data_IF_784064754964
#
_entry.id   IF_784064754964
#
_cell.length_a   1.000
_cell.length_b   1.000
_cell.length_c   1.000
_cell.angle_alpha   90.00
_cell.angle_beta   90.00
_cell.angle_gamma   90.00
#
_symmetry.space_group_name_H-M   'P 1'
#
loop_
_entity.id
_entity.type
_entity.pdbx_description
1 polymer ?
#
# COMPACT_ATOMS: atom_id res chain seq x y z
N UNK A 1 -0.48 -3.85 25.31
CA UNK A 1 -1.82 -3.61 25.77
C UNK A 1 -2.35 -4.80 24.92
N UNK A 2 -3.77 -5.09 25.84
CA UNK A 2 -4.59 -5.87 25.26
C UNK A 2 -5.28 -5.60 24.21
N UNK A 3 -5.38 -6.66 23.54
CA UNK A 3 -6.67 -5.92 22.27
C UNK A 3 -7.70 -4.95 22.33
N UNK A 4 -8.49 -5.08 23.93
CA UNK A 4 -9.58 -4.08 24.31
C UNK A 4 -8.79 -2.39 23.99
N UNK A 5 -7.73 -2.12 24.99
CA UNK A 5 -6.99 -1.04 24.98
C UNK A 5 -6.26 -0.66 23.43
N UNK A 6 -6.16 -1.33 22.84
CA UNK A 6 -5.50 -1.36 21.44
C UNK A 6 -6.90 -0.87 20.47
N UNK A 7 -7.91 -0.96 20.72
CA UNK A 7 -9.06 -0.80 20.14
C UNK A 7 -9.76 0.44 20.61
N UNK A 8 -9.36 0.80 21.75
CA UNK A 8 -9.73 2.17 22.67
C UNK A 8 -9.19 3.57 21.83
N UNK A 9 -7.55 2.88 21.64
CA UNK A 9 -6.66 3.44 21.77
C UNK A 9 -6.81 4.35 20.10
N UNK A 10 -7.17 3.12 19.06
CA UNK A 10 -7.19 3.39 17.72
C UNK A 10 -9.17 4.55 17.70
N UNK A 11 -9.83 4.02 18.24
CA UNK A 11 -10.85 4.51 18.54
C UNK A 11 -11.12 6.07 19.18
N UNK A 12 -10.22 6.18 19.91
CA UNK A 12 -9.76 7.60 20.03
C UNK A 12 -9.47 8.65 18.89
N UNK A 13 -8.46 7.96 18.20
CA UNK A 13 -7.78 8.55 16.65
C UNK A 13 -9.00 8.82 16.10
N UNK A 14 -9.85 7.64 15.99
CA UNK A 14 -11.11 7.71 15.00
C UNK A 14 -12.23 9.10 15.26
N UNK A 15 -12.57 9.42 16.43
CA UNK A 15 -12.88 10.15 16.86
C UNK A 15 -12.72 11.33 16.84
N UNK A 16 -11.11 11.66 17.10
CA UNK A 16 -10.71 12.83 17.20
C UNK A 16 -10.83 13.43 15.72
N UNK A 17 -10.53 12.69 14.72
CA UNK A 17 -10.86 13.41 13.10
C UNK A 17 -11.75 13.43 12.33
N UNK A 18 -12.62 12.12 12.77
CA UNK A 18 -14.17 12.00 12.46
C UNK A 18 -13.62 10.82 10.99
N UNK A 19 -12.73 9.97 11.33
CA UNK A 19 -12.00 8.80 10.73
C UNK A 19 -13.10 8.09 9.57
N UNK A 20 -13.42 7.64 8.74
CA UNK A 20 -13.80 6.90 8.18
C UNK A 20 -12.83 5.93 7.36
N UNK A 21 -11.94 6.20 7.40
CA UNK A 21 -10.98 4.98 6.61
C UNK A 21 -9.40 5.21 7.46
N UNK A 22 -9.27 3.91 7.54
CA UNK A 22 -7.34 3.80 8.34
C UNK A 22 -6.90 2.94 7.76
N UNK A 23 -5.62 2.91 7.21
CA UNK A 23 -4.73 2.33 6.76
C UNK A 23 -3.48 1.76 8.17
N UNK A 24 -3.02 0.48 7.77
CA UNK A 24 -2.43 0.11 8.85
C UNK A 24 -0.82 -0.14 8.26
N UNK A 25 0.19 0.59 8.19
CA UNK A 25 1.41 -0.03 7.73
C UNK A 25 1.87 -0.90 8.76
N UNK A 26 2.26 -1.90 7.81
CA UNK A 26 3.10 -2.79 8.79
C UNK A 26 4.08 -3.43 7.96
N UNK A 27 5.42 -3.07 8.61
CA UNK A 27 6.36 -3.55 7.74
C UNK A 27 7.77 -4.27 9.00
N UNK A 28 8.85 -4.40 8.12
CA UNK A 28 9.49 -4.96 9.20
C UNK A 28 9.44 -6.21 9.90
N UNK A 29 10.38 -6.57 11.52
CA UNK A 29 9.50 -7.59 12.06
C UNK A 29 8.10 -7.57 13.00
N UNK A 30 7.21 -6.52 12.32
CA UNK A 30 6.07 -6.44 12.86
C UNK A 30 5.40 -7.42 12.07
N UNK A 31 5.61 -7.78 10.46
CA UNK A 31 5.16 -8.36 9.46
C UNK A 31 5.12 -10.39 10.27
N UNK A 32 6.23 -9.82 11.24
CA UNK A 32 6.27 -11.66 11.80
C UNK A 32 6.17 -11.65 13.32
N UNK A 33 5.53 -10.60 13.92
CA UNK A 33 5.24 -11.03 15.08
C UNK A 33 3.64 -11.45 15.09
N UNK A 34 3.69 -12.66 15.91
CA UNK A 34 2.41 -13.18 15.61
C UNK A 34 1.39 -12.95 16.35
N UNK A 35 1.94 -12.15 17.99
CA UNK A 35 0.82 -11.59 18.88
C UNK A 35 0.32 -10.78 18.53
N UNK A 36 1.44 -9.69 18.05
CA UNK A 36 1.05 -8.28 17.47
C UNK A 36 -0.07 -8.13 16.45
N UNK A 37 0.18 -9.40 15.37
CA UNK A 37 -0.74 -9.65 14.41
C UNK A 37 -2.03 -9.93 15.07
N UNK A 38 -2.21 -10.59 15.46
CA UNK A 38 -3.79 -10.97 15.94
C UNK A 38 -4.24 -10.58 17.15
N UNK A 39 -3.60 -9.47 18.17
CA UNK A 39 -3.72 -8.36 19.17
C UNK A 39 -4.49 -7.33 17.84
N UNK A 40 -3.70 -7.03 16.96
CA UNK A 40 -4.19 -6.02 15.88
C UNK A 40 -5.49 -6.51 15.26
N UNK A 41 -5.54 -7.69 14.67
CA UNK A 41 -7.06 -8.38 13.78
C UNK A 41 -8.01 -8.10 14.51
N UNK A 42 -7.90 -8.34 16.04
CA UNK A 42 -9.23 -8.36 17.48
C UNK A 42 -9.66 -7.37 17.41
N UNK A 43 -8.49 -6.08 17.04
CA UNK A 43 -8.66 -5.05 17.71
C UNK A 43 -9.90 -4.21 16.86
N UNK A 44 -9.04 -4.00 15.78
CA UNK A 44 -10.04 -4.39 14.25
C UNK A 44 -11.43 -4.30 14.24
N UNK A 45 -11.89 -5.63 14.46
CA UNK A 45 -12.93 -6.38 13.83
C UNK A 45 -13.65 -5.56 15.13
N UNK A 46 -13.14 -5.26 16.19
CA UNK A 46 -14.01 -4.94 17.72
C UNK A 46 -14.29 -3.47 17.31
N UNK A 47 -13.48 -2.35 16.58
CA UNK A 47 -13.70 -1.33 15.53
C UNK A 47 -14.80 -1.36 14.96
N UNK A 48 -14.67 -2.53 13.97
CA UNK A 48 -15.65 -2.46 12.57
C UNK A 48 -16.92 -3.02 13.43
N UNK A 49 -16.88 -3.80 14.23
CA UNK A 49 -18.30 -4.02 14.94
C UNK A 49 -18.99 -2.93 15.53
N UNK A 50 -18.29 -2.03 16.21
CA UNK A 50 -18.58 -0.45 16.90
C UNK A 50 -19.04 0.09 15.71
N UNK A 51 -18.76 0.34 14.60
CA UNK A 51 -18.92 1.29 13.64
C UNK A 51 -20.30 0.98 12.67
N UNK A 52 -20.62 -0.68 12.53
CA UNK A 52 -21.68 -1.28 12.29
C UNK A 52 -22.63 -1.25 13.33
N UNK A 53 -22.88 -1.02 15.11
CA UNK A 53 -23.62 -0.85 15.50
C UNK A 53 -24.29 0.48 15.57
N UNK A 54 -23.26 1.45 15.49
CA UNK A 54 -23.41 2.99 14.99
C UNK A 54 -23.94 3.45 14.01
N UNK A 55 -24.21 2.10 12.82
CA UNK A 55 -24.57 2.53 11.49
C UNK A 55 -23.89 3.28 10.72
N UNK A 56 -22.40 3.00 10.85
CA UNK A 56 -21.18 3.71 10.17
C UNK A 56 -20.27 2.82 9.32
N UNK A 57 -19.68 3.22 8.51
CA UNK A 57 -18.81 2.12 7.97
C UNK A 57 -17.51 2.44 8.01
N UNK A 58 -16.98 1.50 8.38
CA UNK A 58 -15.28 2.45 8.53
C UNK A 58 -14.23 1.14 7.90
N UNK A 59 -13.64 2.02 6.67
CA UNK A 59 -12.87 0.91 5.55
C UNK A 59 -11.37 0.74 5.96
N UNK A 60 -10.51 -0.22 6.17
CA UNK A 60 -9.69 -0.86 6.63
C UNK A 60 -8.59 -1.15 5.23
N UNK A 61 -7.82 -0.43 5.60
CA UNK A 61 -6.63 -0.09 5.01
C UNK A 61 -5.41 -1.53 5.29
N UNK A 62 -4.79 -1.74 4.59
CA UNK A 62 -3.15 -2.12 4.74
C UNK A 62 -2.10 -1.69 3.86
N UNK A 63 -1.12 -1.07 4.63
CA UNK A 63 0.02 -1.04 3.87
C UNK A 63 1.09 -1.65 4.03
N UNK A 64 1.76 -2.20 2.71
CA UNK A 64 2.58 -3.66 2.78
C UNK A 64 3.69 -3.11 2.15
N UNK A 65 4.79 -4.01 2.23
CA UNK A 65 5.37 -4.55 1.51
C UNK A 65 5.63 -5.26 0.59
N UNK A 66 6.22 -5.14 -0.57
CA UNK A 66 5.80 -5.95 -1.74
C UNK A 66 7.45 -6.67 -2.61
N UNK A 67 7.62 -7.58 -3.20
CA UNK A 67 8.37 -7.77 -4.42
C UNK A 67 7.17 -7.72 -5.82
N UNK A 68 8.04 -8.04 -6.80
CA UNK A 68 7.20 -7.75 -8.11
C UNK A 68 6.18 -9.25 -8.13
N UNK A 69 6.58 -10.45 -6.92
CA UNK A 69 6.09 -11.55 -7.02
C UNK A 69 4.70 -11.75 -6.39
N UNK A 70 4.77 -10.33 -5.58
CA UNK A 70 2.93 -10.18 -4.92
C UNK A 70 3.97 -9.96 -3.31
N UNK A 71 3.08 -10.29 -2.37
CA UNK A 71 3.29 -10.02 -0.98
C UNK A 71 4.24 -11.16 -0.56
N UNK A 72 5.04 -11.07 0.50
CA UNK A 72 5.12 -12.44 1.18
C UNK A 72 4.50 -13.09 2.29
N UNK A 73 5.10 -14.32 2.62
CA UNK A 73 4.78 -15.30 3.15
C UNK A 73 4.15 -14.39 4.59
N UNK A 74 4.83 -13.59 5.01
CA UNK A 74 4.41 -12.80 6.30
C UNK A 74 3.35 -11.80 5.89
N UNK A 75 3.80 -11.22 5.07
CA UNK A 75 2.46 -9.81 4.41
C UNK A 75 1.22 -11.20 4.15
N UNK A 76 1.16 -11.90 4.25
CA UNK A 76 -0.26 -12.83 3.77
C UNK A 76 -0.67 -13.13 5.07
N UNK A 77 0.09 -13.31 5.94
CA UNK A 77 0.34 -13.46 7.02
C UNK A 77 -0.96 -12.82 7.69
N UNK A 78 -0.38 -11.36 7.90
CA UNK A 78 -1.24 -10.31 7.96
C UNK A 78 -2.49 -10.28 7.51
N UNK A 79 -3.31 -10.48 6.27
CA UNK A 79 -4.15 -10.66 6.24
C UNK A 79 -5.20 -11.25 6.26
N UNK A 80 -4.26 -12.87 6.08
CA UNK A 80 -5.18 -14.26 7.18
C UNK A 80 -5.42 -13.63 8.00
N UNK A 81 -4.61 -13.38 8.76
CA UNK A 81 -5.03 -13.10 10.77
C UNK A 81 -6.29 -12.19 10.18
N UNK A 82 -6.29 -11.29 9.74
CA UNK A 82 -7.40 -10.25 9.74
C UNK A 82 -8.82 -10.80 9.08
N UNK A 83 -8.19 -11.82 8.47
CA UNK A 83 -9.76 -12.61 7.61
C UNK A 83 -10.32 -13.46 8.67
N UNK A 84 -9.38 -14.33 9.25
CA UNK A 84 -10.16 -15.34 10.23
C UNK A 84 -10.40 -14.51 11.96
N UNK A 85 -10.52 -13.39 11.64
CA UNK A 85 -10.99 -12.67 12.85
C UNK A 85 -12.15 -11.91 12.23
N UNK A 86 -12.81 -12.25 11.37
CA UNK A 86 -14.04 -11.27 10.41
C UNK A 86 -13.67 -9.71 10.43
N UNK A 87 -12.12 -9.34 10.21
CA UNK A 87 -11.89 -7.28 9.56
C UNK A 87 -12.20 -7.99 8.25
N UNK A 88 -13.76 -6.79 7.43
CA UNK A 88 -13.58 -6.70 6.47
C UNK A 88 -12.42 -5.81 5.65
N UNK A 89 -11.84 -6.14 4.80
CA UNK A 89 -10.21 -5.77 4.03
C UNK A 89 -10.74 -5.05 3.20
N UNK A 90 -11.32 -3.36 3.20
CA UNK A 90 -11.45 -2.65 2.11
C UNK A 90 -10.07 -2.92 0.85
N UNK A 91 -8.73 -2.51 1.78
CA UNK A 91 -7.67 -3.27 0.26
C UNK A 91 -6.63 -3.22 1.19
N UNK A 92 -5.51 -3.01 0.09
CA UNK A 92 -4.74 -3.47 0.08
C UNK A 92 -3.48 -2.69 -0.43
N UNK A 93 -2.61 -1.85 0.12
CA UNK A 93 -2.03 -0.49 -0.74
C UNK A 93 -0.43 -1.25 -0.19
N UNK A 94 -0.32 -1.30 -1.38
CA UNK A 94 1.46 -2.22 -1.70
C UNK A 94 2.48 -0.99 -1.53
N UNK A 95 3.36 -1.08 -1.16
CA UNK A 95 4.75 -0.18 -1.04
C UNK A 95 5.90 -0.75 -2.64
N UNK A 96 5.52 -0.36 -3.68
CA UNK A 96 5.71 -0.41 -4.89
C UNK A 96 7.46 0.34 -4.72
N UNK A 97 8.48 -0.20 -3.85
CA UNK A 97 9.69 0.39 -4.23
C UNK A 97 10.40 -0.59 -3.35
N UNK A 98 11.92 -0.30 -3.74
CA UNK A 98 13.20 -0.96 -2.89
C UNK A 98 13.20 -2.27 -3.01
N UNK A 99 13.05 -2.65 -4.44
CA UNK A 99 12.69 -3.99 -4.39
C UNK A 99 14.22 -5.57 -4.79
N UNK A 100 14.91 -4.31 -4.88
CA UNK A 100 16.24 -4.72 -4.41
C UNK A 100 16.73 -5.72 -6.29
N UNK A 101 18.22 -5.56 -6.18
CA UNK A 101 18.66 -6.38 -8.04
C UNK A 101 18.37 -7.43 -8.00
N UNK A 102 18.17 -8.38 -7.70
CA UNK A 102 17.80 -9.74 -7.81
C UNK A 102 15.98 -10.23 -8.14
N UNK A 103 15.36 -9.19 -7.47
CA UNK A 103 14.08 -9.07 -7.86
C UNK A 103 13.73 -7.72 -9.24
N UNK A 104 14.21 -7.04 -9.52
CA UNK A 104 13.80 -5.81 -10.23
C UNK A 104 15.98 -5.11 -10.82
N UNK A 105 15.58 -6.38 -11.55
CA UNK A 105 16.98 -6.57 -13.04
C UNK A 105 17.22 -5.51 -13.88
N UNK A 106 16.38 -5.07 -14.01
CA UNK A 106 16.15 -3.83 -14.99
C UNK A 106 15.92 -2.33 -14.01
N UNK A 107 16.46 -1.64 -13.03
CA UNK A 107 15.94 -1.13 -11.99
C UNK A 107 15.82 0.76 -12.11
N UNK A 108 16.75 1.19 -13.29
CA UNK A 108 16.30 2.32 -13.80
C UNK A 108 15.18 2.75 -15.22
N UNK A 109 14.97 1.34 -15.50
CA UNK A 109 13.51 1.89 -16.80
C UNK A 109 12.61 0.95 -16.56
N UNK A 110 12.67 0.07 -16.37
CA UNK A 110 11.21 -0.90 -15.73
C UNK A 110 10.96 -0.87 -14.25
N UNK A 111 10.92 0.39 -13.40
CA UNK A 111 10.23 0.42 -12.25
C UNK A 111 8.63 0.29 -11.94
N UNK A 112 8.38 0.68 -13.41
CA UNK A 112 6.70 1.04 -13.54
C UNK A 112 5.90 -0.40 -13.95
N UNK A 113 7.08 -1.55 -15.12
CA UNK A 113 6.45 -2.61 -15.09
C UNK A 113 6.77 -3.70 -13.97
N UNK A 114 7.86 -3.23 -12.59
CA UNK A 114 7.78 -3.82 -11.84
C UNK A 114 6.10 -3.67 -11.08
N UNK A 115 6.10 -2.51 -10.35
CA UNK A 115 5.25 -2.00 -10.17
C UNK A 115 3.63 -2.50 -10.23
N UNK A 116 3.33 -2.91 -11.63
CA UNK A 116 2.43 -3.18 -12.32
C UNK A 116 2.28 -4.67 -12.26
N UNK A 117 3.38 -5.51 -12.12
CA UNK A 117 3.79 -7.26 -12.40
C UNK A 117 3.20 -7.12 -10.48
N UNK A 118 3.60 -6.52 -9.33
CA UNK A 118 2.99 -6.56 -8.15
C UNK A 118 1.95 -6.21 -7.91
N UNK A 119 1.35 -5.08 -8.59
CA UNK A 119 -0.13 -5.19 -8.50
C UNK A 119 -1.09 -6.41 -8.70
N UNK A 120 -0.86 -7.03 -10.20
CA UNK A 120 -1.35 -8.02 -10.55
C UNK A 120 -0.72 -9.00 -9.78
N UNK A 121 -0.03 -9.73 -9.01
CA UNK A 121 0.26 -10.62 -8.35
C UNK A 121 -0.31 -10.54 -6.79
N UNK A 122 -0.37 -9.64 -6.13
CA UNK A 122 -1.43 -9.25 -5.41
C UNK A 122 -3.27 -9.43 -5.37
N UNK A 123 -3.26 -8.85 -6.52
CA UNK A 123 -4.93 -9.26 -7.10
C UNK A 123 -4.95 -10.77 -7.08
N UNK A 124 -4.29 -11.78 -7.60
CA UNK A 124 -4.45 -12.56 -7.16
C UNK A 124 -4.16 -13.43 -5.91
N UNK A 125 -3.39 -12.78 -5.29
CA UNK A 125 -2.92 -13.15 -4.06
C UNK A 125 -4.29 -12.62 -2.91
N UNK A 126 -5.01 -11.96 -3.30
CA UNK A 126 -6.14 -11.64 -3.06
C UNK A 126 -7.37 -12.23 -3.22
N UNK A 127 -7.51 -12.82 -4.10
CA UNK A 127 -8.61 -13.88 -5.04
C UNK A 127 -8.11 -15.00 -3.63
N UNK A 128 -7.25 -15.58 -3.74
CA UNK A 128 -6.53 -16.74 -3.13
C UNK A 128 -7.54 -16.84 -1.79
N UNK A 129 -6.62 -15.91 -1.12
CA UNK A 129 -6.77 -15.50 0.84
C UNK A 129 -8.39 -15.42 0.82
N UNK A 130 -9.23 -14.70 -0.17
CA UNK A 130 -10.23 -14.20 0.33
C UNK A 130 -11.05 -15.97 0.14
N UNK A 131 -10.75 -16.81 -0.94
CA UNK A 131 -11.92 -18.15 -1.31
C UNK A 131 -11.08 -18.84 -0.06
N UNK A 132 -9.96 -18.66 0.31
CA UNK A 132 -9.15 -19.71 1.43
C UNK A 132 -10.25 -19.25 2.97
N UNK A 133 -10.31 -17.85 2.64
CA UNK A 133 -11.47 -16.98 3.96
C UNK A 133 -13.50 -17.50 3.78
N UNK A 134 -13.67 -18.66 2.69
CA UNK A 134 -15.18 -18.38 2.42
C UNK A 134 -15.83 -17.54 1.41
N UNK A 135 -14.65 -16.20 1.62
CA UNK A 135 -15.61 -15.00 0.79
C UNK A 135 -15.82 -15.13 -0.44
N UNK A 136 -16.48 -14.91 -1.32
CA UNK A 136 -16.69 -14.73 -2.80
C UNK A 136 -16.46 -13.31 -3.32
N UNK A 137 -15.77 -12.59 -3.87
CA UNK A 137 -15.10 -11.75 -4.46
C UNK A 137 -15.11 -11.60 -5.85
N UNK A 138 -15.97 -10.46 -6.64
CA UNK A 138 -15.76 -10.50 -8.13
C UNK A 138 -14.32 -10.34 -8.48
N UNK A 139 -13.86 -10.27 -9.81
CA UNK A 139 -12.52 -9.86 -10.41
C UNK A 139 -12.76 -8.23 -10.04
N UNK A 140 -13.44 -7.46 -10.32
CA UNK A 140 -13.54 -5.70 -9.94
C UNK A 140 -13.25 -5.50 -8.58
N UNK A 141 -14.20 -6.03 -7.42
CA UNK A 141 -13.88 -5.86 -6.23
C UNK A 141 -13.11 -6.31 -6.05
N UNK A 142 -11.65 -7.26 -6.59
CA UNK A 142 -10.64 -7.54 -5.91
C UNK A 142 -9.83 -6.25 -6.84
N UNK A 143 -9.71 -5.95 -7.84
CA UNK A 143 -8.88 -5.00 -8.53
C UNK A 143 -9.38 -3.60 -7.67
N UNK A 144 -10.79 -3.51 -7.42
CA UNK A 144 -10.99 -2.44 -6.49
C UNK A 144 -10.23 -2.30 -4.85
N UNK A 145 -9.76 -3.52 -4.14
CA UNK A 145 -8.81 -3.72 -3.30
C UNK A 145 -7.13 -3.56 -3.47
N UNK A 146 -6.71 -3.06 -4.16
CA UNK A 146 -5.63 -3.03 -4.76
C UNK A 146 -5.23 -1.41 -5.06
N UNK A 147 -3.95 -1.54 -4.09
CA UNK A 147 -3.48 0.25 -4.03
C UNK A 147 -2.23 0.00 -4.17
N UNK A 148 -1.86 1.07 -4.70
CA UNK A 148 -0.36 1.41 -4.86
C UNK A 148 0.35 2.85 -4.51
N UNK A 149 1.30 2.76 -3.90
CA UNK A 149 2.32 3.62 -3.03
C UNK A 149 4.05 3.35 -3.88
N UNK A 150 4.41 3.74 -5.30
CA UNK A 150 5.59 3.70 -5.72
C UNK A 150 6.14 4.98 -5.41
N UNK A 151 7.70 4.87 -4.89
CA UNK A 151 8.42 5.94 -4.51
C UNK A 151 9.10 6.67 -5.36
N UNK A 152 8.91 8.03 -5.60
CA UNK A 152 9.29 9.07 -6.78
C UNK A 152 10.55 9.11 -6.68
N UNK A 153 11.05 8.88 -7.94
CA UNK A 153 12.61 9.06 -8.30
C UNK A 153 13.25 8.25 -8.05
N UNK A 154 14.29 8.58 -7.49
CA UNK A 154 15.61 7.54 -6.88
C UNK A 154 14.69 6.87 -5.58
N UNK A 155 15.01 5.63 -5.51
CA UNK A 155 14.35 4.85 -4.03
C UNK A 155 15.56 4.45 -3.38
N UNK A 156 15.58 4.23 -2.14
CA UNK A 156 16.64 4.38 -1.47
C UNK A 156 17.81 2.88 -1.69
N UNK A 157 16.86 1.63 -2.54
CA UNK A 157 17.89 1.13 -3.09
C UNK A 157 18.28 1.42 -4.01
N UNK A 158 19.60 1.47 -4.19
CA UNK A 158 20.28 2.20 -5.25
C UNK A 158 20.74 0.97 -6.09
N UNK A 159 20.53 1.23 -7.93
CA UNK A 159 20.26 2.50 -8.69
C UNK A 159 18.77 2.27 -9.00
N UNK A 160 17.81 2.14 -8.26
CA UNK A 160 16.48 1.93 -8.29
C UNK A 160 15.61 3.29 -8.31
N UNK A 161 15.11 3.67 -9.87
CA UNK A 161 14.34 4.71 -10.03
C UNK A 161 13.03 4.89 -11.01
N UNK A 162 12.36 5.00 -10.10
CA UNK A 162 10.74 5.70 -10.55
C UNK A 162 10.91 6.83 -11.25
N UNK A 163 10.38 6.67 -12.52
CA UNK A 163 10.49 7.63 -13.70
C UNK A 163 8.93 8.29 -13.72
N UNK A 164 9.09 9.91 -14.26
CA UNK A 164 7.92 10.07 -14.45
C UNK A 164 7.03 9.49 -15.86
N UNK A 165 7.59 8.59 -16.94
CA UNK A 165 7.12 7.79 -17.81
C UNK A 165 6.82 6.42 -16.95
N UNK A 166 7.51 5.98 -15.89
CA UNK A 166 6.83 4.97 -15.06
C UNK A 166 5.42 5.21 -13.87
N UNK A 167 5.37 6.43 -14.54
CA UNK A 167 4.19 6.91 -13.66
C UNK A 167 2.74 6.90 -14.82
N UNK A 168 3.54 7.65 -15.63
CA UNK A 168 1.85 7.38 -17.15
C UNK A 168 1.89 6.01 -17.26
N UNK A 169 2.68 4.75 -17.24
CA UNK A 169 2.22 3.46 -17.58
C UNK A 169 1.69 3.04 -16.19
N UNK A 170 1.80 3.38 -15.04
CA UNK A 170 1.12 2.69 -14.02
C UNK A 170 -0.54 3.48 -13.36
N UNK A 171 -0.12 5.11 -14.32
CA UNK A 171 -1.76 5.33 -14.15
C UNK A 171 -2.39 4.70 -15.29
N UNK A 172 -2.09 4.69 -16.19
CA UNK A 172 -3.12 3.44 -17.08
C UNK A 172 -3.18 2.56 -17.33
N UNK A 173 -2.67 1.93 -16.45
CA UNK A 173 -2.87 0.15 -15.78
C UNK A 173 -3.82 0.44 -14.59
N UNK A 174 -3.76 1.53 -13.52
CA UNK A 174 -4.64 1.78 -12.48
C UNK A 174 -6.18 2.29 -13.39
N UNK A 175 -6.31 3.38 -14.15
CA UNK A 175 -7.36 3.57 -14.92
C UNK A 175 -7.92 2.07 -15.38
N UNK A 176 -7.19 1.42 -16.09
CA UNK A 176 -7.96 0.07 -17.11
C UNK A 176 -8.28 -0.66 -15.86
N UNK A 177 -7.66 -1.02 -14.66
CA UNK A 177 -8.22 -1.94 -13.69
C UNK A 177 -9.13 -1.39 -13.04
N UNK A 178 -8.98 0.02 -12.33
CA UNK A 178 -9.99 0.46 -11.53
C UNK A 178 -9.64 -0.12 -9.83
N UNK A 179 -8.30 0.54 -9.83
CA UNK A 179 -7.58 0.16 -8.73
C UNK A 179 -8.32 0.81 -7.92
N UNK A 180 -8.39 0.66 -6.44
CA UNK A 180 -8.94 1.18 -4.98
C UNK A 180 -8.25 2.18 -4.75
N UNK A 181 -6.74 2.49 -4.66
CA UNK A 181 -5.81 3.41 -4.52
C UNK A 181 -4.70 4.02 -5.29
N UNK A 182 -4.56 5.10 -5.68
CA UNK A 182 -2.76 5.41 -6.08
C UNK A 182 -2.85 6.14 -5.58
N UNK A 183 -1.42 6.19 -4.95
CA UNK A 183 -0.93 7.07 -3.93
C UNK A 183 0.71 7.08 -4.40
N UNK A 184 2.10 7.77 -3.69
CA UNK A 184 2.85 7.79 -4.16
C UNK A 184 3.67 8.21 -2.58
N UNK A 185 4.75 7.69 -2.55
CA UNK A 185 5.66 8.04 -1.44
C UNK A 185 7.42 8.72 -2.35
N UNK A 186 7.24 10.39 -2.07
CA UNK A 186 6.24 11.24 -1.20
C UNK A 186 5.94 12.44 -1.53
N UNK A 187 4.84 13.22 -1.26
CA UNK A 187 4.40 14.28 -2.07
C UNK A 187 5.44 15.22 -1.72
N UNK A 188 6.32 15.29 -0.37
CA UNK A 188 7.15 16.28 -0.47
C UNK A 188 8.51 16.26 -1.04
N UNK A 189 8.47 15.12 -1.38
CA UNK A 189 10.06 14.77 -2.54
C UNK A 189 9.51 14.97 -3.80
N UNK A 190 8.47 15.08 -4.48
CA UNK A 190 7.62 15.46 -5.50
C UNK A 190 8.39 16.55 -6.08
N UNK A 191 9.82 17.33 -6.27
CA UNK A 191 10.07 18.40 -6.90
C UNK A 191 11.72 17.82 -7.08
N UNK A 192 12.44 18.38 -8.51
CA UNK A 192 13.84 17.91 -8.57
C UNK A 192 14.78 18.86 -7.67
N UNK A 193 15.81 17.91 -7.76
CA UNK A 193 16.95 18.72 -6.73
C UNK A 193 16.96 20.44 -6.62
N UNK A 194 17.85 21.29 -5.85
CA UNK A 194 18.04 22.29 -6.29
C UNK A 194 19.64 22.30 -6.81
N UNK A 195 20.60 21.48 -6.12
CA UNK A 195 21.56 21.15 -7.24
C UNK A 195 21.82 19.76 -7.05
N UNK A 196 22.87 19.32 -7.75
CA UNK A 196 23.02 17.64 -7.29
C UNK A 196 23.51 17.47 -6.39
N UNK A 197 22.74 16.51 -5.77
CA UNK A 197 23.12 15.74 -4.47
C UNK A 197 24.06 14.68 -4.38
N UNK A 198 24.89 14.51 -3.19
CA UNK A 198 26.08 13.63 -3.09
C UNK A 198 25.14 12.48 -2.73
N UNK A 199 23.76 12.58 -2.13
CA UNK A 199 22.70 11.43 -1.74
C UNK A 199 22.17 10.98 -2.98
N UNK A 200 22.29 9.61 -2.60
CA UNK A 200 21.32 9.11 -3.89
C UNK A 200 19.45 9.17 -3.49
N UNK A 201 19.30 8.73 -2.77
CA UNK A 201 18.33 9.46 -2.02
C UNK A 201 17.53 10.50 -1.50
N UNK A 202 16.56 11.15 -1.42
CA UNK A 202 16.43 11.89 -0.41
C UNK A 202 15.04 11.92 -0.31
N UNK A 203 14.75 12.81 1.06
CA UNK A 203 13.33 13.20 1.47
C UNK A 203 12.30 13.68 1.15
N UNK A 204 13.48 14.94 0.22
CA UNK A 204 13.10 16.19 0.34
C UNK A 204 13.43 16.46 -1.53
N UNK A 205 13.54 15.50 -2.09
CA UNK A 205 13.47 16.15 -3.54
C UNK A 205 13.90 14.07 -4.58
N UNK A 206 13.18 13.94 -5.76
CA UNK A 206 13.19 12.48 -6.39
C UNK A 206 14.50 12.95 -7.03
N UNK A 207 15.73 13.28 -6.69
CA UNK A 207 17.16 12.84 -7.42
C UNK A 207 16.94 12.79 -9.06
N UNK A 208 15.73 13.61 -9.79
CA UNK A 208 15.99 13.25 -10.92
C UNK A 208 15.23 14.68 -11.68
N UNK A 209 15.46 15.28 -13.02
CA UNK A 209 15.16 15.94 -13.35
C UNK A 209 13.22 15.97 -14.05
N UNK A 210 13.23 16.65 -13.46
CA UNK A 210 11.63 17.00 -13.44
C UNK A 210 11.01 18.56 -13.17
N UNK A 211 9.76 19.10 -13.46
CA UNK A 211 9.20 20.12 -12.97
C UNK A 211 8.62 19.68 -11.09
N UNK A 212 8.47 20.76 -10.73
CA UNK A 212 7.45 20.90 -8.70
C UNK A 212 6.69 20.35 -9.34
N UNK A 213 6.35 18.97 -8.43
CA UNK A 213 4.85 18.37 -8.69
C UNK A 213 4.66 17.45 -9.55
N UNK A 214 5.58 17.23 -10.52
CA UNK A 214 5.61 16.44 -11.53
C UNK A 214 5.00 14.84 -11.74
N UNK A 215 4.57 14.50 -10.69
CA UNK A 215 4.48 13.29 -10.69
C UNK A 215 2.92 13.26 -10.42
N UNK A 216 2.46 14.43 -9.40
CA UNK A 216 1.51 14.90 -8.59
C UNK A 216 0.42 15.37 -9.68
N UNK A 217 1.19 15.67 -10.62
CA UNK A 217 0.34 16.09 -11.81
C UNK A 217 -0.01 15.30 -12.84
N UNK A 218 0.55 14.19 -12.94
CA UNK A 218 0.76 12.89 -13.81
C UNK A 218 -0.68 11.75 -12.62
N UNK A 219 -0.56 11.98 -11.56
CA UNK A 219 -1.60 10.46 -10.75
C UNK A 219 -2.71 11.28 -10.57
N UNK A 220 -3.03 12.73 -10.21
CA UNK A 220 -4.67 13.76 -10.09
C UNK A 220 -5.41 13.25 -11.18
N UNK A 221 -4.93 12.99 -11.97
CA UNK A 221 -5.57 12.22 -13.64
C UNK A 221 -6.46 11.09 -12.82
N UNK A 222 -6.12 10.39 -11.82
CA UNK A 222 -6.60 9.09 -11.59
C UNK A 222 -8.05 9.07 -10.76
N UNK A 223 -8.19 10.05 -10.13
CA UNK A 223 -9.14 10.69 -9.43
C UNK A 223 -10.29 11.50 -9.90
#
# INVERSE_FOLDING_TARGET
KTPTQLQAAYQSVINTYGLTHIDFDVEGHWLAEAKSIERRSRAIAGLQAQARRAKRLLHIWYTLPVLPSGLTREGLGVLRSALRHRVDIAGVNIMAMNYGKAQAPKPTTHMGAYTIQAATSLHAQLKMIHREAGVQKTDAQLWAMVGLTPMLGHNDVKPETFTLGNAREVLAFARQKKIGLLSCWSANRDRPPAKPSANWASPKHTGIKQEVFGFSKIFRAYG
#
